data_IF_670844687474
#
_entry.id   IF_670844687474
#
_cell.length_a   1.000
_cell.length_b   1.000
_cell.length_c   1.000
_cell.angle_alpha   90.00
_cell.angle_beta   90.00
_cell.angle_gamma   90.00
#
_symmetry.space_group_name_H-M   'P 1'
#
loop_
_entity.id
_entity.type
_entity.pdbx_description
1 polymer ?
#
# COMPACT_ATOMS: atom_id res chain seq x y z
N UNK A 1 -10.73 28.07 28.07
CA UNK A 1 -10.12 26.73 28.50
C UNK A 1 -10.30 25.94 26.95
N UNK A 2 -9.53 25.43 26.08
CA UNK A 2 -9.52 24.79 24.73
C UNK A 2 -9.58 23.25 25.18
N UNK A 3 -10.48 22.82 24.96
CA UNK A 3 -10.84 21.11 25.00
C UNK A 3 -10.58 20.04 23.70
N UNK A 4 -9.61 19.26 23.57
CA UNK A 4 -9.66 18.61 22.27
C UNK A 4 -10.61 17.23 22.90
N UNK A 5 -11.91 17.08 21.79
CA UNK A 5 -13.05 16.69 21.95
C UNK A 5 -13.01 15.67 21.00
N UNK A 6 -11.52 15.09 20.29
CA UNK A 6 -11.28 14.23 19.40
C UNK A 6 -10.86 12.42 20.04
N UNK A 7 -10.71 11.60 19.43
CA UNK A 7 -10.32 10.40 20.17
C UNK A 7 -8.78 10.62 20.34
N UNK A 8 -7.97 9.37 20.92
CA UNK A 8 -6.46 9.54 21.11
C UNK A 8 -6.54 8.51 19.99
N UNK A 9 -6.99 7.56 19.15
CA UNK A 9 -7.09 6.85 18.16
C UNK A 9 -5.68 7.10 17.19
N UNK A 10 -5.24 6.06 16.98
CA UNK A 10 -3.98 6.29 15.36
C UNK A 10 -5.21 5.15 14.83
N UNK A 11 -5.48 5.50 13.88
CA UNK A 11 -5.49 4.10 12.23
C UNK A 11 -4.27 3.63 11.72
N UNK A 12 -4.46 2.68 11.70
CA UNK A 12 -2.79 2.24 11.23
C UNK A 12 -3.28 1.12 9.77
N UNK A 13 -3.09 1.63 8.51
CA UNK A 13 -3.03 0.67 7.45
C UNK A 13 -2.08 -0.16 6.98
N UNK A 14 -2.28 -1.16 6.87
CA UNK A 14 -1.82 -2.02 5.66
C UNK A 14 -0.96 -1.93 4.61
N UNK A 15 0.19 -1.83 4.75
CA UNK A 15 0.71 -1.08 3.05
C UNK A 15 1.91 -2.44 2.64
N UNK A 16 2.13 -3.68 3.32
CA UNK A 16 2.77 -4.55 2.84
C UNK A 16 2.46 -5.69 4.28
N UNK A 17 2.78 -7.16 3.87
CA UNK A 17 2.48 -8.05 4.47
C UNK A 17 3.06 -7.85 6.33
N UNK A 18 4.12 -7.14 6.51
CA UNK A 18 4.72 -7.14 7.67
C UNK A 18 4.91 -5.56 7.71
N UNK A 19 4.52 -4.46 6.93
CA UNK A 19 4.49 -2.73 7.32
C UNK A 19 2.92 -2.17 7.46
N UNK A 20 2.68 -1.57 8.26
CA UNK A 20 1.64 -0.85 8.89
C UNK A 20 2.15 0.62 8.83
N UNK A 21 1.45 2.00 8.45
CA UNK A 21 1.63 2.77 8.56
C UNK A 21 0.55 3.83 9.41
N UNK A 22 0.47 4.73 9.87
CA UNK A 22 -0.04 5.25 10.70
C UNK A 22 -0.75 6.37 9.80
N UNK A 23 -1.89 6.76 9.40
CA UNK A 23 -2.39 7.65 8.72
C UNK A 23 -2.65 9.06 9.29
N UNK A 24 -2.67 8.79 10.20
CA UNK A 24 -2.79 10.61 11.36
C UNK A 24 -1.95 10.52 12.66
N UNK A 25 -1.86 11.76 12.54
CA UNK A 25 -1.58 11.65 14.35
C UNK A 25 -2.67 12.75 15.14
N UNK A 26 -2.90 12.35 16.17
CA UNK A 26 -3.95 12.88 17.27
C UNK A 26 -3.74 14.18 17.79
N UNK A 27 -4.84 15.40 16.97
CA UNK A 27 -4.81 16.61 17.93
C UNK A 27 -4.25 16.82 19.35
N UNK A 28 -4.62 15.85 19.94
CA UNK A 28 -4.33 15.71 21.40
C UNK A 28 -2.91 15.84 21.54
N UNK A 29 -1.68 15.34 20.82
CA UNK A 29 -0.15 15.11 20.42
C UNK A 29 -0.01 16.10 19.98
N UNK A 30 -0.42 16.64 18.72
CA UNK A 30 0.09 18.13 18.06
C UNK A 30 -0.08 19.45 19.02
N UNK A 31 -1.24 19.45 19.38
CA UNK A 31 -1.55 20.63 19.80
C UNK A 31 -2.12 20.79 21.36
N UNK A 32 -2.27 19.89 22.37
CA UNK A 32 -2.84 19.93 23.73
C UNK A 32 -1.27 19.54 24.65
N UNK A 33 -0.85 18.68 24.44
CA UNK A 33 0.22 18.70 24.96
C UNK A 33 1.35 18.55 24.70
N UNK A 34 1.73 19.93 24.95
CA UNK A 34 3.18 20.36 24.35
C UNK A 34 3.94 20.33 25.63
N UNK A 35 4.99 20.26 25.48
CA UNK A 35 6.44 20.37 26.66
C UNK A 35 6.42 22.23 26.62
N UNK A 36 6.30 22.56 27.97
CA UNK A 36 6.75 23.98 28.21
C UNK A 36 8.42 24.09 28.71
N UNK A 37 8.64 25.61 28.35
CA UNK A 37 10.01 25.68 29.18
C UNK A 37 10.19 25.80 30.27
N UNK A 38 9.36 26.02 31.26
CA UNK A 38 9.09 26.03 32.79
C UNK A 38 9.19 24.59 33.66
N UNK A 39 8.40 23.29 32.40
CA UNK A 39 8.32 22.25 32.78
C UNK A 39 7.22 21.75 32.95
N UNK A 40 6.26 20.70 32.90
CA UNK A 40 4.77 20.48 32.70
C UNK A 40 4.71 20.96 30.71
N UNK A 41 2.99 20.74 30.71
CA UNK A 41 2.58 20.56 29.29
C UNK A 41 1.39 21.82 29.07
N UNK A 42 1.13 22.09 28.32
CA UNK A 42 0.04 23.51 27.85
C UNK A 42 -0.03 23.25 26.48
N UNK A 43 -1.50 23.64 26.07
CA UNK A 43 -1.68 23.22 25.11
C UNK A 43 -1.78 24.82 24.11
N UNK A 44 -0.82 24.46 22.99
CA UNK A 44 -0.56 25.99 22.23
C UNK A 44 -1.78 26.68 21.70
N UNK A 45 -2.74 26.37 22.25
CA UNK A 45 -3.97 28.10 21.85
C UNK A 45 -3.56 28.50 23.49
N UNK A 46 -3.80 27.90 24.51
CA UNK A 46 -3.49 28.52 25.81
C UNK A 46 -2.49 29.43 25.75
N UNK A 47 -1.44 28.94 25.54
CA UNK A 47 0.05 29.68 24.91
C UNK A 47 -0.10 30.78 24.44
N UNK A 48 -0.95 30.81 23.47
CA UNK A 48 -1.49 32.08 22.64
C UNK A 48 -2.50 32.99 23.40
N UNK A 49 -2.92 32.56 23.72
CA UNK A 49 -4.14 33.39 24.77
C UNK A 49 -3.34 34.18 25.86
N UNK A 50 -2.45 33.28 26.47
CA UNK A 50 -1.76 33.91 27.57
C UNK A 50 -0.66 35.40 27.20
N UNK A 51 0.17 34.67 25.82
CA UNK A 51 0.45 36.53 25.10
C UNK A 51 0.17 37.48 25.02
N UNK A 52 -1.32 36.87 24.43
CA UNK A 52 -2.16 38.25 24.13
C UNK A 52 -2.99 38.70 25.49
N UNK A 53 -2.92 38.15 26.35
CA UNK A 53 -3.43 38.63 27.94
C UNK A 53 -2.20 39.24 28.11
N UNK A 54 -1.07 38.80 28.32
CA UNK A 54 -0.14 39.67 28.94
C UNK A 54 0.52 41.26 27.74
N UNK A 55 0.48 40.77 26.20
CA UNK A 55 0.19 42.17 25.92
C UNK A 55 -0.55 43.36 25.87
N UNK A 56 -2.02 42.68 26.53
CA UNK A 56 -2.99 43.85 26.41
C UNK A 56 -2.43 43.98 27.72
N UNK A 57 -2.38 43.78 28.68
CA UNK A 57 -1.93 44.24 30.25
C UNK A 57 -0.59 45.14 30.00
N UNK A 58 -0.29 45.22 29.24
CA UNK A 58 0.74 46.08 29.05
C UNK A 58 2.41 45.60 29.25
N UNK A 59 2.34 44.16 29.72
CA UNK A 59 3.17 43.10 30.25
C UNK A 59 4.06 42.49 29.40
N UNK A 60 5.45 42.05 29.13
CA UNK A 60 6.24 41.37 28.68
C UNK A 60 5.51 39.93 28.71
N UNK A 61 5.78 39.30 27.34
CA UNK A 61 5.06 37.76 27.65
C UNK A 61 6.53 36.91 28.23
N UNK A 62 7.56 37.22 28.53
CA UNK A 62 8.12 36.55 29.14
C UNK A 62 8.61 34.74 28.82
N UNK A 63 8.77 33.85 29.45
CA UNK A 63 8.76 32.43 28.72
C UNK A 63 7.82 32.21 27.83
N UNK A 64 6.57 32.67 27.84
CA UNK A 64 5.45 32.19 27.04
C UNK A 64 6.33 32.18 25.57
N UNK A 65 7.00 32.98 24.88
CA UNK A 65 7.61 32.86 23.81
C UNK A 65 8.61 31.73 23.13
N UNK A 66 8.98 31.45 24.18
CA UNK A 66 9.86 30.36 24.07
C UNK A 66 8.75 28.67 24.07
N UNK A 67 7.60 29.12 24.95
CA UNK A 67 6.54 27.71 24.81
C UNK A 67 5.98 27.93 23.37
N UNK A 68 5.72 29.36 23.31
CA UNK A 68 5.49 28.80 21.56
C UNK A 68 6.47 28.47 20.73
N UNK A 69 7.75 28.82 20.70
CA UNK A 69 8.06 28.25 19.85
C UNK A 69 8.62 26.63 19.79
N UNK A 70 8.55 25.94 21.11
CA UNK A 70 8.21 24.75 21.70
C UNK A 70 7.09 24.18 20.87
N UNK A 71 5.92 25.29 20.73
CA UNK A 71 4.66 24.50 19.90
C UNK A 71 5.05 24.46 18.50
N UNK A 72 5.71 25.27 18.09
CA UNK A 72 5.86 25.43 16.87
C UNK A 72 6.82 24.48 16.36
N UNK A 73 7.76 23.84 16.87
CA UNK A 73 8.83 22.75 16.88
C UNK A 73 8.12 21.46 16.65
N UNK A 74 7.00 21.28 17.65
CA UNK A 74 5.99 20.00 18.03
C UNK A 74 4.93 19.89 16.54
N UNK A 75 4.43 20.88 15.86
CA UNK A 75 4.03 21.20 14.77
C UNK A 75 4.58 20.68 13.61
N UNK A 76 6.05 20.98 13.89
CA UNK A 76 7.02 20.87 12.93
C UNK A 76 7.51 19.34 12.56
N UNK A 77 7.73 19.29 13.99
CA UNK A 77 8.14 17.46 13.82
C UNK A 77 6.95 16.91 13.03
N UNK A 78 5.55 16.80 13.75
CA UNK A 78 4.83 16.06 13.43
C UNK A 78 4.24 16.02 11.31
N UNK A 79 4.60 17.53 11.01
CA UNK A 79 4.27 17.53 9.38
C UNK A 79 5.57 16.80 8.90
N UNK A 80 6.95 16.56 9.76
CA UNK A 80 8.01 16.47 8.94
C UNK A 80 7.87 14.65 9.13
N UNK A 81 7.33 14.35 10.03
CA UNK A 81 6.71 13.00 10.65
C UNK A 81 6.02 12.24 9.31
N UNK A 82 5.16 13.07 8.98
CA UNK A 82 3.68 12.99 8.02
C UNK A 82 4.58 12.77 6.37
N UNK A 83 5.71 14.13 6.18
CA UNK A 83 6.25 13.82 4.89
C UNK A 83 7.27 12.20 4.97
N UNK A 84 8.20 11.91 6.20
CA UNK A 84 8.55 10.11 5.87
C UNK A 84 7.70 9.46 5.65
N UNK A 85 6.35 9.37 6.22
CA UNK A 85 5.26 8.36 6.19
C UNK A 85 4.98 8.50 4.87
N UNK A 86 4.92 9.56 3.97
CA UNK A 86 4.18 9.54 2.50
C UNK A 86 5.58 9.26 2.15
N UNK A 87 7.02 9.22 2.07
CA UNK A 87 7.62 8.80 1.60
C UNK A 87 8.11 7.59 1.41
N UNK A 88 7.40 6.90 2.58
CA UNK A 88 7.56 5.47 2.63
C UNK A 88 6.79 4.49 1.83
N UNK A 89 4.97 5.18 1.81
CA UNK A 89 4.19 4.86 1.20
C UNK A 89 4.64 4.84 -0.66
N UNK A 90 5.26 5.42 -0.83
CA UNK A 90 5.42 5.93 -2.07
C UNK A 90 6.69 4.66 -2.47
N UNK A 91 7.27 4.35 -1.64
CA UNK A 91 8.49 3.65 -2.16
C UNK A 91 7.67 2.24 -1.58
N UNK A 92 6.78 2.13 -0.88
CA UNK A 92 5.88 0.49 -1.24
C UNK A 92 5.49 0.63 -2.34
N UNK A 93 4.72 1.83 -2.50
CA UNK A 93 4.12 1.63 -3.71
C UNK A 93 4.89 1.10 -5.02
N UNK A 94 5.80 1.44 -5.43
CA UNK A 94 7.22 1.13 -6.18
C UNK A 94 7.14 -0.37 -6.43
N UNK A 95 7.32 -0.93 -4.91
CA UNK A 95 7.85 -2.53 -4.41
C UNK A 95 6.29 -3.33 -4.72
N UNK A 96 5.25 -2.56 -4.40
CA UNK A 96 3.99 -3.04 -4.97
C UNK A 96 3.67 -3.40 -6.62
N UNK A 97 4.17 -2.60 -7.22
CA UNK A 97 3.93 -2.10 -8.82
C UNK A 97 5.28 -3.38 -9.77
N UNK A 98 6.60 -3.21 -8.97
CA UNK A 98 7.26 -4.53 -9.36
C UNK A 98 6.86 -5.97 -9.05
N UNK A 99 6.20 -5.81 -7.64
CA UNK A 99 5.82 -7.38 -7.55
C UNK A 99 4.24 -8.20 -8.06
N UNK A 100 3.77 -6.94 -8.50
CA UNK A 100 2.83 -7.21 -9.69
C UNK A 100 3.27 -7.34 -11.18
N UNK A 101 4.20 -6.82 -11.19
CA UNK A 101 4.34 -7.22 -12.73
C UNK A 101 4.97 -8.46 -13.08
N UNK A 102 5.79 -8.65 -11.68
CA UNK A 102 6.74 -10.10 -11.99
C UNK A 102 5.47 -10.96 -11.76
N UNK A 103 4.38 -11.47 -10.94
CA UNK A 103 3.39 -11.85 -10.83
C UNK A 103 2.21 -11.86 -12.13
N UNK A 104 2.30 -11.24 -13.06
CA UNK A 104 1.65 -10.81 -14.24
C UNK A 104 2.94 -11.94 -15.39
N UNK A 105 3.86 -11.71 -15.12
CA UNK A 105 4.99 -11.86 -16.26
C UNK A 105 5.04 -13.59 -15.93
N UNK A 106 5.03 -14.15 -14.38
CA UNK A 106 5.26 -15.18 -14.57
C UNK A 106 3.31 -16.42 -14.60
N UNK A 107 2.54 -15.67 -14.48
CA UNK A 107 1.05 -15.90 -14.81
C UNK A 107 1.00 -16.00 -16.47
N UNK A 108 1.48 -15.29 -16.75
CA UNK A 108 1.54 -15.65 -18.78
C UNK A 108 2.50 -16.36 -18.83
N UNK A 109 3.75 -16.71 -18.31
CA UNK A 109 4.50 -17.78 -18.89
C UNK A 109 3.69 -19.13 -18.19
N UNK A 110 2.90 -19.53 -17.00
CA UNK A 110 2.21 -20.45 -17.20
C UNK A 110 1.03 -20.61 -17.81
N UNK A 111 0.63 -19.66 -17.90
CA UNK A 111 -0.83 -19.97 -19.43
C UNK A 111 -0.02 -20.19 -20.45
N UNK A 112 0.67 -19.51 -20.63
CA UNK A 112 1.13 -19.69 -22.67
C UNK A 112 1.93 -21.36 -22.51
N UNK A 113 2.21 -21.54 -21.45
CA UNK A 113 2.83 -23.17 -21.74
C UNK A 113 1.82 -24.10 -21.98
N UNK A 114 0.36 -23.92 -21.14
CA UNK A 114 -1.03 -24.41 -21.30
C UNK A 114 -1.23 -24.71 -22.73
N UNK A 115 -1.48 -23.43 -23.35
CA UNK A 115 -1.76 -23.25 -24.35
C UNK A 115 -1.05 -24.29 -25.38
N UNK A 116 0.48 -23.37 -25.66
CA UNK A 116 1.44 -24.56 -26.69
C UNK A 116 1.22 -25.71 -26.24
N UNK A 117 0.89 -26.92 -25.27
CA UNK A 117 0.97 -27.73 -25.23
C UNK A 117 -0.32 -28.74 -25.11
N UNK A 118 -1.57 -27.56 -25.11
CA UNK A 118 -2.66 -28.12 -25.86
C UNK A 118 -2.71 -28.59 -27.47
N UNK A 119 -2.04 -27.45 -28.22
CA UNK A 119 -1.92 -26.75 -29.35
C UNK A 119 -0.99 -28.44 -29.87
N UNK A 120 0.23 -28.97 -29.10
CA UNK A 120 0.42 -30.32 -28.85
C UNK A 120 0.09 -31.71 -29.22
N UNK A 121 -0.60 -31.28 -28.20
CA UNK A 121 -1.63 -32.87 -27.74
C UNK A 121 -3.00 -32.59 -28.92
N UNK A 122 -3.45 -31.82 -29.48
CA UNK A 122 -4.50 -31.82 -29.99
C UNK A 122 -3.63 -31.72 -31.55
N UNK A 123 -2.49 -31.73 -31.99
CA UNK A 123 -1.54 -32.29 -33.40
C UNK A 123 -1.66 -33.43 -33.64
N UNK A 124 -1.17 -34.16 -32.41
CA UNK A 124 -0.71 -35.58 -32.08
C UNK A 124 -1.88 -36.15 -32.30
N UNK A 125 -3.39 -36.36 -31.73
CA UNK A 125 -4.18 -36.59 -31.91
C UNK A 125 -4.95 -36.58 -33.34
N UNK A 126 -5.07 -35.26 -34.16
CA UNK A 126 -5.58 -35.23 -35.34
C UNK A 126 -4.42 -36.46 -36.21
N UNK A 127 -3.01 -36.17 -36.04
CA UNK A 127 -2.32 -37.24 -36.35
C UNK A 127 -2.89 -38.68 -36.54
N UNK A 128 -2.71 -38.98 -35.02
CA UNK A 128 -3.40 -40.02 -34.53
C UNK A 128 -5.04 -40.59 -35.52
N UNK A 129 -5.85 -39.54 -35.41
CA UNK A 129 -6.84 -40.39 -36.04
C UNK A 129 -6.68 -39.98 -37.56
N UNK A 130 -5.94 -39.38 -38.27
CA UNK A 130 -6.06 -39.69 -39.83
C UNK A 130 -4.89 -40.68 -39.88
N UNK A 131 -4.13 -41.44 -39.41
CA UNK A 131 -3.50 -42.49 -39.53
C UNK A 131 -4.61 -43.47 -39.11
N UNK A 132 -5.04 -43.45 -38.11
CA UNK A 132 -6.27 -44.81 -37.80
C UNK A 132 -7.14 -44.55 -38.83
N UNK A 133 -7.57 -43.82 -39.84
CA UNK A 133 -8.45 -43.70 -40.94
C UNK A 133 -7.39 -44.51 -41.98
N UNK A 134 -6.40 -43.55 -42.51
CA UNK A 134 -6.27 -44.26 -43.68
C UNK A 134 -5.53 -45.83 -43.21
N UNK A 135 -5.26 -46.27 -41.87
CA UNK A 135 -5.32 -48.08 -41.82
C UNK A 135 -6.70 -48.86 -41.77
N UNK A 136 -7.94 -48.01 -41.86
CA UNK A 136 -9.20 -48.80 -41.69
C UNK A 136 -9.28 -48.24 -43.31
N UNK A 137 -8.95 -47.38 -43.68
CA UNK A 137 -9.14 -47.84 -45.42
C UNK A 137 -8.40 -48.83 -46.39
N UNK A 138 -7.25 -48.81 -45.98
CA UNK A 138 -6.26 -50.20 -46.50
C UNK A 138 -6.82 -51.61 -45.74
N UNK A 139 -7.33 -51.50 -44.81
CA UNK A 139 -8.32 -53.15 -43.97
C UNK A 139 -9.23 -53.18 -45.08
N UNK A 140 -10.03 -52.28 -45.10
CA UNK A 140 -11.27 -52.32 -45.63
C UNK A 140 -10.86 -52.81 -47.27
N UNK A 141 -10.11 -52.36 -47.88
CA UNK A 141 -9.60 -52.29 -49.07
C UNK A 141 -9.44 -54.20 -49.19
N UNK A 142 -8.40 -54.09 -48.09
CA UNK A 142 -8.00 -55.84 -48.52
C UNK A 142 -9.00 -56.94 -48.02
N UNK A 143 -9.64 -56.49 -47.33
CA UNK A 143 -11.27 -57.43 -46.74
C UNK A 143 -12.12 -57.20 -48.55
N UNK A 144 -12.39 -56.58 -48.77
CA UNK A 144 -13.23 -56.43 -50.23
C UNK A 144 -12.53 -57.40 -51.30
N UNK A 145 -11.12 -57.27 -51.19
CA UNK A 145 -10.13 -58.11 -52.16
C UNK A 145 -10.17 -59.72 -52.11
N UNK A 146 -9.73 -59.94 -50.65
CA UNK A 146 -10.59 -61.30 -50.26
C UNK A 146 -11.84 -61.90 -50.34
N UNK A 147 -12.82 -61.54 -50.34
CA UNK A 147 -14.31 -61.69 -50.31
C UNK A 147 -14.54 -62.15 -51.96
N UNK A 148 -13.60 -61.31 -52.97
CA UNK A 148 -14.26 -61.85 -54.15
C UNK A 148 -13.04 -62.84 -54.83
N UNK A 149 -12.38 -63.58 -53.98
CA UNK A 149 -11.70 -64.65 -54.56
C UNK A 149 -12.56 -65.83 -53.67
#
# INVERSE_FOLDING_TARGET
MYVFNGDMGRRHIQVSADRTIADSDTGFSVFMDIQTSGGGARNLFDTVDQIADALEAGSAPGTLLDDLDLAMQNVLGTRASAGARLNAVEEQELLNESFILSMEANRSKVQDLDYAEALTRFSQQETALQAAQQVFLRLEGLSLFNLMR
#
